data_IF_638626298040
#
_entry.id   IF_638626298040
#
_cell.length_a   1.000
_cell.length_b   1.000
_cell.length_c   1.000
_cell.angle_alpha   90.00
_cell.angle_beta   90.00
_cell.angle_gamma   90.00
#
_symmetry.space_group_name_H-M   'P 1'
#
loop_
_entity.id
_entity.type
_entity.pdbx_description
1 polymer ?
#
# COMPACT_ATOMS: atom_id res chain seq x y z
N UNK A 1 -33.74 32.26 8.91
CA UNK A 1 -33.72 30.53 8.42
C UNK A 1 -33.93 30.53 7.46
N UNK A 2 -32.96 29.77 6.45
CA UNK A 2 -33.54 29.19 5.20
C UNK A 2 -32.59 27.70 4.76
N UNK A 3 -33.70 26.86 4.46
CA UNK A 3 -33.22 25.67 4.46
C UNK A 3 -32.31 25.24 3.39
N UNK A 4 -30.97 24.38 3.49
CA UNK A 4 -29.98 24.42 2.17
C UNK A 4 -30.56 23.30 1.35
N UNK A 5 -30.29 23.94 -0.20
CA UNK A 5 -29.84 22.23 -1.05
C UNK A 5 -28.77 21.47 -0.27
N UNK A 6 -29.22 19.85 -0.99
CA UNK A 6 -28.08 19.34 -0.74
C UNK A 6 -26.35 19.73 -1.45
N UNK A 7 -26.79 20.36 -2.43
CA UNK A 7 -24.98 20.63 -2.94
C UNK A 7 -24.62 21.70 -1.93
N UNK A 8 -25.13 22.74 -1.72
CA UNK A 8 -24.59 23.46 -1.14
C UNK A 8 -24.33 22.86 0.22
N UNK A 9 -25.01 22.34 1.16
CA UNK A 9 -24.33 21.83 2.34
C UNK A 9 -23.35 20.73 2.27
N UNK A 10 -23.57 19.92 1.13
CA UNK A 10 -22.10 19.33 0.65
C UNK A 10 -21.24 20.23 0.41
N UNK A 11 -20.89 20.82 -0.39
CA UNK A 11 -19.76 22.32 -0.36
C UNK A 11 -19.47 22.67 0.81
N UNK A 12 -20.49 23.18 1.38
CA UNK A 12 -19.67 24.23 2.92
C UNK A 12 -19.62 22.81 4.03
N UNK A 13 -19.98 21.61 4.16
CA UNK A 13 -19.23 20.93 4.88
C UNK A 13 -17.87 20.39 4.23
N UNK A 14 -17.74 20.13 3.10
CA UNK A 14 -16.26 20.35 2.42
C UNK A 14 -15.24 21.16 2.57
N UNK A 15 -15.94 22.41 2.66
CA UNK A 15 -14.91 23.77 2.87
C UNK A 15 -14.74 23.54 4.15
N UNK A 16 -15.54 23.71 5.17
CA UNK A 16 -14.96 23.16 6.72
C UNK A 16 -14.43 22.50 6.64
N UNK A 17 -13.95 20.84 6.38
CA UNK A 17 -13.40 19.82 6.50
C UNK A 17 -12.43 20.40 5.95
N UNK A 18 -11.96 20.84 5.11
CA UNK A 18 -10.67 21.53 4.60
C UNK A 18 -9.98 22.28 5.25
N UNK A 19 -10.91 23.03 5.52
CA UNK A 19 -9.79 23.99 7.24
C UNK A 19 -9.49 23.25 7.98
N UNK A 20 -10.92 22.13 8.80
CA UNK A 20 -10.79 21.80 9.75
C UNK A 20 -11.33 20.32 10.02
N UNK A 21 -10.18 19.25 9.49
CA UNK A 21 -10.61 17.81 9.06
C UNK A 21 -11.43 17.03 10.27
N UNK A 22 -10.83 17.56 11.19
CA UNK A 22 -10.73 16.63 12.98
C UNK A 22 -11.98 17.32 13.76
N UNK A 23 -12.82 18.64 13.17
CA UNK A 23 -13.98 19.06 13.65
C UNK A 23 -15.07 18.15 13.85
N UNK A 24 -15.54 18.45 15.51
CA UNK A 24 -16.90 17.37 15.99
C UNK A 24 -17.63 17.85 14.95
N UNK A 25 -18.86 17.16 14.70
CA UNK A 25 -20.07 17.07 14.16
C UNK A 25 -20.99 17.91 14.59
N UNK A 26 -21.61 18.15 15.56
CA UNK A 26 -21.94 18.85 16.75
C UNK A 26 -21.12 20.45 16.61
N UNK A 27 -19.65 20.61 16.48
CA UNK A 27 -18.78 21.98 15.89
C UNK A 27 -19.70 22.48 14.74
N UNK A 28 -19.25 21.47 13.62
CA UNK A 28 -19.76 21.69 12.19
C UNK A 28 -21.08 21.66 11.93
N UNK A 29 -21.72 21.61 12.44
CA UNK A 29 -23.52 22.11 12.46
C UNK A 29 -24.06 23.28 13.03
N UNK A 30 -22.84 23.16 14.21
CA UNK A 30 -23.11 24.77 14.88
C UNK A 30 -22.72 25.51 13.83
N UNK A 31 -21.47 25.61 12.93
CA UNK A 31 -20.63 26.69 12.67
C UNK A 31 -21.73 27.06 11.14
N UNK A 32 -21.89 25.75 10.11
CA UNK A 32 -23.09 25.90 9.55
C UNK A 32 -24.50 26.56 9.73
N UNK A 33 -24.90 26.75 10.80
CA UNK A 33 -25.98 27.31 10.96
C UNK A 33 -25.39 28.98 11.45
N UNK A 34 -24.34 29.44 11.95
CA UNK A 34 -23.77 30.45 12.40
C UNK A 34 -23.39 31.18 11.03
N UNK A 35 -22.64 30.83 10.17
CA UNK A 35 -21.98 31.30 8.71
C UNK A 35 -22.70 31.54 7.76
N UNK A 36 -24.65 30.31 7.94
CA UNK A 36 -24.79 30.42 6.49
C UNK A 36 -26.60 31.06 7.05
N UNK A 37 -26.77 31.17 8.22
CA UNK A 37 -28.35 31.66 8.84
C UNK A 37 -29.07 30.16 8.40
N UNK A 38 -28.61 28.75 8.72
CA UNK A 38 -29.21 28.13 7.87
C UNK A 38 -30.13 27.18 9.22
N UNK A 39 -31.43 26.14 8.44
CA UNK A 39 -31.89 25.86 9.45
C UNK A 39 -31.84 24.14 8.90
N UNK A 40 -30.84 23.88 9.50
CA UNK A 40 -30.20 22.54 9.52
C UNK A 40 -30.57 21.37 10.55
N UNK A 41 -31.12 20.28 10.67
CA UNK A 41 -30.86 19.28 11.83
C UNK A 41 -29.57 17.94 11.45
N UNK A 42 -29.69 17.69 12.88
CA UNK A 42 -27.86 17.09 13.01
C UNK A 42 -28.41 15.63 12.39
N UNK A 43 -29.63 14.93 12.30
CA UNK A 43 -29.98 14.00 11.41
C UNK A 43 -29.69 14.30 9.94
N UNK A 44 -30.04 15.18 9.19
CA UNK A 44 -30.13 15.72 7.95
C UNK A 44 -28.67 15.63 7.70
N UNK A 45 -27.68 16.28 8.57
CA UNK A 45 -26.17 16.80 8.89
C UNK A 45 -25.61 15.18 8.89
N UNK A 46 -26.22 14.25 9.67
CA UNK A 46 -25.40 13.08 9.83
C UNK A 46 -25.45 12.25 8.07
N UNK A 47 -26.91 12.11 7.55
CA UNK A 47 -27.37 11.47 6.70
C UNK A 47 -26.34 11.85 5.12
N UNK A 48 -26.20 13.57 5.33
CA UNK A 48 -25.52 13.65 4.29
C UNK A 48 -23.87 13.61 4.45
N UNK A 49 -23.18 13.71 5.78
CA UNK A 49 -22.07 13.33 5.24
C UNK A 49 -21.42 11.84 5.75
N UNK A 50 -22.72 10.97 6.06
CA UNK A 50 -22.64 9.61 5.63
C UNK A 50 -22.70 9.15 4.36
N UNK A 51 -23.61 9.82 3.48
CA UNK A 51 -23.81 9.69 2.21
C UNK A 51 -22.66 9.62 1.69
N UNK A 52 -21.88 10.78 1.70
CA UNK A 52 -20.50 11.32 0.93
C UNK A 52 -19.37 11.07 1.80
N UNK A 53 -19.35 10.23 2.62
CA UNK A 53 -17.74 10.29 3.29
C UNK A 53 -17.30 11.52 3.85
N UNK A 54 -18.30 12.62 4.36
CA UNK A 54 -17.50 13.74 4.51
C UNK A 54 -17.76 13.90 6.35
N UNK A 55 -17.16 12.49 7.02
CA UNK A 55 -17.31 12.38 8.35
C UNK A 55 -16.16 13.58 8.93
N UNK A 56 -15.92 13.59 10.30
CA UNK A 56 -14.75 13.69 11.30
C UNK A 56 -13.85 13.16 10.83
N UNK A 57 -12.71 13.33 9.86
CA UNK A 57 -11.47 12.65 9.95
C UNK A 57 -11.32 12.69 11.85
N UNK A 58 -11.85 11.31 11.97
CA UNK A 58 -11.54 10.92 13.49
C UNK A 58 -9.99 11.43 13.73
N UNK A 59 -9.67 12.09 15.24
CA UNK A 59 -8.86 12.50 15.67
C UNK A 59 -8.10 10.92 15.71
N UNK A 60 -6.74 10.69 14.04
CA UNK A 60 -6.22 9.35 15.08
C UNK A 60 -6.75 8.36 16.31
N UNK A 61 -7.25 7.63 16.42
CA UNK A 61 -7.45 6.58 18.15
C UNK A 61 -6.13 6.76 18.83
N UNK A 62 -6.40 8.11 19.56
CA UNK A 62 -5.03 8.72 20.40
C UNK A 62 -4.27 8.16 20.81
N UNK A 63 -2.76 8.04 21.19
CA UNK A 63 -2.62 6.76 21.44
C UNK A 63 -2.36 6.22 22.38
N UNK A 64 -3.13 7.11 23.43
CA UNK A 64 -3.69 6.09 25.09
C UNK A 64 -4.95 5.66 24.69
N UNK A 65 -4.98 5.20 23.46
CA UNK A 65 -5.73 4.11 23.13
C UNK A 65 -5.70 2.32 22.23
N UNK A 66 -4.70 3.14 22.10
CA UNK A 66 -3.80 1.63 20.88
C UNK A 66 -3.98 0.86 22.17
N UNK A 67 -3.66 -0.06 21.58
CA UNK A 67 -3.35 -1.67 21.86
C UNK A 67 -1.54 -1.49 22.28
N UNK A 68 -0.55 -2.49 22.87
CA UNK A 68 0.60 -1.95 23.29
C UNK A 68 1.10 -3.45 22.02
N UNK A 69 2.43 -3.39 21.36
CA UNK A 69 2.69 -3.89 20.01
C UNK A 69 4.08 -4.84 20.66
N UNK A 70 3.67 -5.82 21.87
CA UNK A 70 4.10 -6.89 22.45
C UNK A 70 4.13 -8.09 21.91
N UNK A 71 4.87 -9.38 22.69
CA UNK A 71 4.37 -10.59 22.48
C UNK A 71 3.36 -10.85 21.80
N UNK A 72 2.20 -10.68 22.46
CA UNK A 72 1.16 -10.54 22.13
C UNK A 72 0.74 -10.64 20.98
N UNK A 73 1.17 -8.97 20.32
CA UNK A 73 0.93 -8.85 19.15
C UNK A 73 2.13 -9.52 17.85
N UNK A 74 2.85 -9.93 18.43
CA UNK A 74 3.61 -10.66 17.44
C UNK A 74 2.95 -12.43 17.15
N UNK A 75 2.43 -12.40 17.88
CA UNK A 75 1.72 -13.89 17.92
C UNK A 75 0.71 -13.61 16.58
N UNK A 76 -0.58 -12.48 17.08
CA UNK A 76 -1.09 -11.84 15.98
C UNK A 76 -1.18 -11.62 14.75
N UNK A 77 0.34 -11.10 14.58
CA UNK A 77 0.90 -10.36 13.31
C UNK A 77 1.49 -12.30 12.62
N UNK A 78 2.11 -12.80 13.31
CA UNK A 78 2.36 -14.38 12.94
C UNK A 78 1.16 -15.09 12.26
N UNK A 79 -0.10 -14.90 13.18
CA UNK A 79 -1.62 -15.64 12.12
C UNK A 79 -2.10 -15.02 11.14
N UNK A 80 -1.74 -13.53 11.57
CA UNK A 80 -2.68 -12.67 10.32
C UNK A 80 -1.99 -12.72 8.96
N UNK A 81 -0.46 -12.77 9.35
CA UNK A 81 0.56 -13.17 8.11
C UNK A 81 0.17 -14.60 7.15
N UNK A 82 0.18 -15.51 8.18
CA UNK A 82 0.35 -16.69 7.62
C UNK A 82 -1.22 -16.93 6.90
N UNK A 83 -2.71 -16.53 7.36
CA UNK A 83 -3.72 -16.37 7.18
C UNK A 83 -3.79 -16.07 5.49
N UNK A 84 -3.52 -14.42 6.08
CA UNK A 84 -2.96 -13.67 4.85
C UNK A 84 -2.58 -14.06 3.42
N UNK A 85 -1.62 -14.36 3.61
CA UNK A 85 -0.02 -15.07 2.68
C UNK A 85 -1.47 -16.22 1.60
N UNK A 86 -1.56 -17.54 2.64
CA UNK A 86 -2.74 -18.47 1.85
C UNK A 86 -3.23 -17.88 1.25
N UNK A 87 -4.72 -17.31 1.84
CA UNK A 87 -5.74 -16.23 1.10
C UNK A 87 -5.61 -15.76 -0.34
N UNK A 88 -4.25 -14.57 -0.11
CA UNK A 88 -3.86 -13.88 -0.99
C UNK A 88 -3.29 -15.43 -2.54
N UNK A 89 -2.88 -16.38 -1.83
CA UNK A 89 -1.87 -17.43 -2.57
C UNK A 89 -3.77 -18.02 -3.77
N UNK A 90 -4.63 -18.00 -2.87
CA UNK A 90 -5.86 -18.95 -3.30
C UNK A 90 -6.85 -17.71 -4.23
N UNK A 91 -6.91 -16.43 -4.01
CA UNK A 91 -7.35 -15.67 -4.25
C UNK A 91 -6.55 -15.14 -5.86
N UNK A 92 -5.38 -15.08 -5.82
CA UNK A 92 -4.62 -15.40 -7.35
C UNK A 92 -4.73 -16.46 -8.27
N UNK A 93 -4.62 -17.51 -7.44
CA UNK A 93 -4.75 -18.81 -8.14
C UNK A 93 -6.43 -19.11 -8.53
N UNK A 94 -7.10 -18.45 -8.04
CA UNK A 94 -8.57 -18.53 -8.27
C UNK A 94 -9.15 -17.52 -8.98
N UNK A 95 -8.31 -16.41 -10.19
CA UNK A 95 -8.66 -15.48 -10.39
C UNK A 95 -9.37 -16.22 -12.08
N UNK A 96 -10.56 -15.48 -12.40
CA UNK A 96 -11.02 -15.58 -13.82
C UNK A 96 -9.80 -15.76 -14.87
N UNK A 97 -10.65 -15.90 -16.02
CA UNK A 97 -9.29 -15.92 -17.40
C UNK A 97 -9.33 -14.53 -17.38
N UNK A 98 -10.32 -14.07 -17.85
CA UNK A 98 -10.74 -12.48 -17.98
C UNK A 98 -9.57 -11.65 -16.99
N UNK A 99 -9.99 -11.76 -15.33
CA UNK A 99 -9.16 -11.14 -14.70
C UNK A 99 -7.73 -11.41 -14.47
N UNK A 100 -7.10 -12.56 -14.97
CA UNK A 100 -5.59 -12.58 -15.07
C UNK A 100 -4.93 -11.83 -16.24
N UNK A 101 -6.02 -11.98 -17.48
CA UNK A 101 -5.76 -11.29 -18.86
C UNK A 101 -5.17 -9.59 -18.45
N UNK A 102 -6.21 -9.39 -17.78
CA UNK A 102 -6.34 -8.06 -17.51
C UNK A 102 -4.80 -7.46 -16.63
N UNK A 103 -4.50 -8.66 -15.38
CA UNK A 103 -3.09 -8.45 -14.35
C UNK A 103 -1.89 -8.58 -15.87
N UNK A 104 -2.24 -9.51 -16.31
CA UNK A 104 -0.85 -10.17 -17.31
C UNK A 104 -1.30 -9.86 -18.62
N UNK A 105 -0.85 -8.75 -19.55
CA UNK A 105 -1.86 -8.84 -20.84
C UNK A 105 -0.54 -9.23 -21.76
N UNK A 106 -0.02 -10.80 -21.23
CA UNK A 106 1.84 -10.69 -21.86
C UNK A 106 1.44 -12.01 -22.90
N UNK A 107 1.27 -11.44 -24.43
CA UNK A 107 1.10 -12.46 -25.71
C UNK A 107 1.70 -13.89 -25.40
N UNK A 108 3.15 -14.04 -24.94
CA UNK A 108 3.57 -14.54 -24.83
C UNK A 108 3.67 -16.15 -23.39
N UNK A 109 3.05 -15.30 -23.14
CA UNK A 109 2.32 -16.77 -21.38
C UNK A 109 1.04 -17.27 -21.98
N UNK A 110 1.01 -18.43 -22.13
CA UNK A 110 -0.17 -19.84 -21.95
C UNK A 110 -1.34 -19.00 -21.27
N UNK A 111 -2.22 -19.05 -21.79
CA UNK A 111 -3.43 -18.55 -20.49
C UNK A 111 -3.68 -19.62 -19.69
N UNK A 112 -3.37 -20.67 -19.67
CA UNK A 112 -3.80 -21.84 -18.81
C UNK A 112 -2.34 -21.70 -17.38
N UNK A 113 -0.91 -20.87 -17.84
CA UNK A 113 0.07 -20.78 -16.74
C UNK A 113 -0.38 -19.62 -16.05
N UNK A 114 -1.16 -18.64 -16.77
CA UNK A 114 -1.35 -16.66 -15.93
C UNK A 114 -1.65 -17.03 -14.79
N UNK A 115 -2.32 -18.10 -14.27
CA UNK A 115 -2.94 -17.76 -12.61
C UNK A 115 -1.28 -17.91 -11.73
N UNK A 116 -1.16 -19.03 -11.97
CA UNK A 116 0.31 -19.47 -11.63
C UNK A 116 1.37 -18.31 -11.25
N UNK A 117 1.46 -17.87 -12.68
CA UNK A 117 2.49 -16.74 -12.92
C UNK A 117 2.11 -15.28 -11.71
N UNK A 118 0.79 -14.84 -12.03
CA UNK A 118 0.27 -14.02 -11.38
C UNK A 118 0.91 -14.65 -9.60
N UNK A 119 0.27 -15.18 -9.54
CA UNK A 119 0.56 -15.83 -7.64
C UNK A 119 2.26 -15.30 -7.81
N UNK A 120 2.73 -15.94 -8.26
CA UNK A 120 4.70 -15.96 -8.73
C UNK A 120 4.33 -14.01 -8.65
N UNK A 121 4.39 -13.06 -8.49
CA UNK A 121 4.75 -12.32 -9.20
C UNK A 121 3.67 -10.78 -8.52
N UNK A 122 2.41 -11.09 -8.54
CA UNK A 122 1.71 -9.72 -8.22
C UNK A 122 1.08 -9.92 -6.76
N UNK A 123 1.61 -10.52 -5.59
CA UNK A 123 1.42 -10.73 -4.61
C UNK A 123 1.89 -9.24 -4.00
N UNK A 124 1.29 -9.07 -2.25
CA UNK A 124 1.37 -8.41 -1.26
C UNK A 124 1.92 -8.43 0.01
N UNK A 125 1.84 -10.35 0.09
CA UNK A 125 2.13 -10.63 1.65
C UNK A 125 3.16 -10.31 2.43
N UNK A 126 4.17 -10.13 1.96
CA UNK A 126 5.71 -9.44 2.46
C UNK A 126 5.77 -8.52 2.75
N UNK A 127 5.02 -7.33 1.78
CA UNK A 127 5.64 -5.81 2.28
C UNK A 127 4.15 -5.47 3.24
N UNK A 128 2.77 -6.23 3.17
CA UNK A 128 1.96 -6.02 4.38
C UNK A 128 2.64 -6.80 5.71
N UNK A 129 3.23 -7.95 5.62
CA UNK A 129 4.53 -8.35 7.14
C UNK A 129 5.34 -7.21 7.30
N UNK A 130 5.92 -6.78 6.45
CA UNK A 130 6.83 -5.29 6.98
C UNK A 130 6.14 -4.59 7.25
N UNK A 131 5.17 -3.72 6.66
CA UNK A 131 4.49 -3.00 7.59
C UNK A 131 3.69 -3.14 9.06
N UNK A 132 3.76 -4.79 9.04
CA UNK A 132 2.96 -4.44 10.57
C UNK A 132 4.22 -4.93 11.42
N UNK A 133 5.38 -5.16 10.93
CA UNK A 133 6.93 -5.11 12.02
C UNK A 133 7.55 -3.97 11.98
N UNK A 134 6.64 -2.78 11.28
CA UNK A 134 7.09 -1.44 11.80
C UNK A 134 8.31 -1.04 10.90
N UNK A 135 8.89 -2.24 10.06
CA UNK A 135 10.24 -1.86 8.45
C UNK A 135 10.02 -1.05 7.95
N UNK A 136 8.29 -1.12 7.12
CA UNK A 136 7.72 -0.18 6.17
C UNK A 136 6.83 0.67 7.00
N UNK A 137 7.01 1.65 6.24
CA UNK A 137 5.50 2.68 6.94
C UNK A 137 4.12 2.74 5.78
N UNK A 138 4.27 1.92 5.55
CA UNK A 138 3.07 1.31 4.16
C UNK A 138 3.37 0.34 3.36
N UNK A 139 2.51 -0.33 2.92
CA UNK A 139 2.42 -0.94 1.91
C UNK A 139 1.11 -0.76 0.59
N UNK A 140 2.03 -0.19 -0.62
CA UNK A 140 0.57 -0.01 -1.95
C UNK A 140 -0.11 -1.19 -1.96
N UNK A 141 -1.03 -1.00 -2.21
CA UNK A 141 -2.06 -2.42 -3.01
C UNK A 141 -2.90 -1.69 -4.20
N UNK A 142 -2.07 -1.52 -5.59
CA UNK A 142 -2.16 -1.43 -6.50
C UNK A 142 -1.99 -1.91 -8.10
N UNK A 143 -2.76 -1.70 -9.04
CA UNK A 143 -2.18 -2.24 -10.59
C UNK A 143 -3.29 -1.12 -11.61
N UNK A 144 -1.64 -0.51 -12.59
CA UNK A 144 -2.52 0.65 -13.13
C UNK A 144 -3.77 0.60 -13.92
N UNK A 145 -3.50 -1.25 -14.43
CA UNK A 145 -4.85 -1.76 -15.26
C UNK A 145 -6.03 -2.45 -14.82
N UNK A 146 -5.14 -3.09 -13.18
CA UNK A 146 -6.44 -4.19 -13.16
C UNK A 146 -6.84 -3.69 -11.56
N UNK A 147 -6.86 -2.11 -11.13
CA UNK A 147 -7.39 -1.63 -9.91
C UNK A 147 -8.56 -2.13 -9.26
N UNK A 148 -9.68 -2.62 -10.19
CA UNK A 148 -10.99 -3.93 -9.31
C UNK A 148 -10.82 -5.06 -8.99
N UNK A 149 -9.25 -5.63 -9.57
CA UNK A 149 -8.72 -6.98 -9.20
C UNK A 149 -8.34 -6.84 -7.56
N UNK A 150 -7.57 -5.46 -7.26
CA UNK A 150 -6.82 -5.32 -6.42
C UNK A 150 -8.17 -4.57 -5.40
N UNK A 151 -8.94 -4.33 -5.42
CA UNK A 151 -10.16 -3.96 -4.73
C UNK A 151 -10.86 -5.12 -4.06
N UNK A 152 -10.73 -5.85 -5.36
CA UNK A 152 -11.60 -7.23 -4.97
C UNK A 152 -11.14 -8.11 -3.80
N UNK A 153 -9.08 -8.45 -4.36
CA UNK A 153 -8.22 -8.67 -2.91
C UNK A 153 -8.28 -7.96 -1.80
N UNK A 154 -8.13 -6.52 -1.97
CA UNK A 154 -8.40 -5.92 -0.58
C UNK A 154 -9.97 -5.87 0.39
N UNK A 155 -10.78 -6.58 -0.43
CA UNK A 155 -12.56 -6.51 -0.12
C UNK A 155 -12.76 -7.75 0.61
N UNK A 156 -12.50 -8.82 -0.22
CA UNK A 156 -12.48 -9.92 0.08
C UNK A 156 -11.99 -10.47 0.90
N UNK A 157 -10.64 -10.24 0.82
CA UNK A 157 -9.54 -11.08 1.52
C UNK A 157 -8.64 -10.10 2.77
N UNK A 158 -8.42 -9.03 2.96
CA UNK A 158 -7.67 -8.36 3.37
C UNK A 158 -8.67 -7.61 4.56
N UNK A 159 -9.19 -7.04 4.33
CA UNK A 159 -10.28 -6.44 4.81
C UNK A 159 -10.71 -7.23 6.01
N UNK A 160 -11.23 -8.44 5.91
CA UNK A 160 -11.46 -9.42 6.94
C UNK A 160 -10.61 -9.77 7.86
N UNK A 161 -9.30 -9.98 7.07
CA UNK A 161 -8.58 -9.96 8.59
C UNK A 161 -7.94 -9.07 8.88
N UNK A 162 -7.69 -7.59 8.42
CA UNK A 162 -7.56 -6.34 9.96
C UNK A 162 -8.90 -6.31 10.33
N UNK A 163 -10.18 -6.85 10.27
CA UNK A 163 -11.12 -7.13 11.32
C UNK A 163 -10.93 -7.74 12.51
N UNK A 164 -10.64 -9.59 11.81
CA UNK A 164 -10.02 -10.51 12.49
C UNK A 164 -9.47 -10.12 13.76
N UNK A 165 -8.16 -10.05 13.15
CA UNK A 165 -7.04 -9.84 14.33
C UNK A 165 -6.96 -8.30 14.61
N UNK A 166 -7.99 -7.49 14.77
CA UNK A 166 -8.37 -6.20 15.07
C UNK A 166 -7.22 -4.89 14.89
N UNK A 167 -6.52 -5.02 13.76
CA UNK A 167 -4.98 -4.36 13.57
C UNK A 167 -5.14 -3.08 13.40
N UNK A 168 -6.33 -2.12 13.35
CA UNK A 168 -6.57 -1.12 13.81
C UNK A 168 -6.65 -0.83 14.88
N UNK A 169 -6.87 -1.59 16.13
CA UNK A 169 -6.33 -1.50 17.76
C UNK A 169 -4.57 -1.30 18.00
N UNK A 170 -4.18 -1.62 17.15
CA UNK A 170 -2.79 -1.87 17.23
C UNK A 170 -2.04 -0.50 16.73
N UNK A 171 -3.32 0.41 15.51
CA UNK A 171 -2.14 1.43 14.84
C UNK A 171 -2.45 1.60 13.40
N UNK A 172 -2.84 0.22 12.78
CA UNK A 172 -3.36 0.37 11.37
C UNK A 172 -4.15 0.69 11.02
N UNK A 173 -4.24 1.20 9.41
CA UNK A 173 -4.88 1.97 8.96
C UNK A 173 -5.13 0.95 7.35
N UNK A 174 -6.16 0.76 6.89
CA UNK A 174 -6.49 0.97 5.21
C UNK A 174 -6.96 2.05 4.67
N UNK A 175 -6.78 2.09 3.46
CA UNK A 175 -7.25 3.87 3.33
C UNK A 175 -7.39 3.33 1.43
N UNK A 176 -8.26 3.84 0.76
CA UNK A 176 -8.48 3.46 -0.87
C UNK A 176 -8.41 5.19 -1.56
N UNK A 177 -7.59 5.54 -2.21
CA UNK A 177 -7.04 6.46 -3.00
C UNK A 177 -7.80 7.15 -4.17
N UNK A 178 -8.97 8.16 -3.37
CA UNK A 178 -9.71 8.63 -4.33
C UNK A 178 -9.57 9.41 -5.07
N UNK A 179 -8.10 9.80 -5.26
CA UNK A 179 -7.84 11.40 -6.77
C UNK A 179 -6.38 10.44 -7.07
N UNK A 180 -6.37 10.88 -8.20
CA UNK A 180 -4.96 10.67 -9.06
C UNK A 180 -3.72 11.41 -8.03
N UNK A 181 -2.48 11.42 -7.88
CA UNK A 181 -1.87 11.94 -7.12
C UNK A 181 -0.53 12.46 -7.51
N UNK A 182 -0.95 11.99 -8.75
CA UNK A 182 0.21 13.47 -9.72
C UNK A 182 -0.89 13.14 -10.98
N UNK A 183 -0.76 14.12 -12.22
CA UNK A 183 0.03 14.24 -13.34
C UNK A 183 1.47 13.44 -13.92
N UNK A 184 1.37 11.95 -14.89
CA UNK A 184 2.69 11.63 -15.01
C UNK A 184 2.63 11.40 -16.53
N UNK A 185 2.90 12.23 -17.17
CA UNK A 185 2.73 12.25 -18.62
C UNK A 185 3.58 11.00 -19.77
N UNK A 186 4.47 10.36 -18.87
CA UNK A 186 5.42 9.16 -19.58
C UNK A 186 4.27 7.82 -18.89
N UNK A 187 3.49 7.87 -17.89
CA UNK A 187 2.81 7.10 -17.98
C UNK A 187 1.23 6.76 -18.64
N UNK A 188 1.09 5.14 -18.57
CA UNK A 188 -0.47 4.61 -19.44
C UNK A 188 -1.42 5.22 -19.09
N UNK A 189 -1.36 5.75 -17.73
CA UNK A 189 -3.16 6.42 -17.70
C UNK A 189 -2.63 7.77 -16.49
N UNK A 190 -2.07 9.03 -17.57
CA UNK A 190 -1.27 9.72 -16.53
C UNK A 190 -2.16 10.18 -15.45
N UNK A 191 -3.65 10.65 -16.03
CA UNK A 191 -4.51 11.45 -15.51
C UNK A 191 -5.17 10.68 -13.92
N UNK A 192 -4.88 9.14 -14.13
CA UNK A 192 -5.20 8.12 -12.71
C UNK A 192 -4.31 7.33 -12.03
N UNK A 193 -3.02 8.28 -12.03
CA UNK A 193 -1.72 7.33 -11.53
C UNK A 193 -2.34 7.41 -9.64
N UNK A 194 -2.53 6.38 -9.39
CA UNK A 194 -2.73 5.31 -8.14
C UNK A 194 -4.15 5.46 -7.69
N UNK A 195 -4.44 5.91 -8.60
CA UNK A 195 -6.26 6.51 -8.19
C UNK A 195 -6.93 5.28 -8.16
N UNK A 196 -7.99 4.93 -7.00
CA UNK A 196 -8.32 3.46 -6.84
C UNK A 196 -7.55 2.46 -6.00
N UNK A 197 -6.20 2.53 -6.10
CA UNK A 197 -5.37 1.93 -5.03
C UNK A 197 -5.41 2.11 -3.79
N UNK A 198 -5.40 1.10 -2.38
CA UNK A 198 -5.40 1.27 -1.11
C UNK A 198 -3.90 1.51 -1.15
N UNK A 199 -3.56 2.29 0.56
CA UNK A 199 -2.68 2.02 1.65
C UNK A 199 -3.24 1.47 3.21
N UNK A 200 -2.06 0.26 3.20
CA UNK A 200 -2.16 0.15 4.42
C UNK A 200 -1.18 0.21 4.82
N UNK A 201 -0.84 1.25 6.15
CA UNK A 201 -0.28 1.92 6.51
C UNK A 201 -0.06 1.88 8.04
N UNK A 202 1.52 2.04 8.94
CA UNK A 202 1.53 2.33 10.32
C UNK A 202 1.06 4.24 11.01
N UNK A 203 0.26 3.97 11.69
CA UNK A 203 -0.63 5.30 11.87
C UNK A 203 0.73 5.93 12.54
N UNK A 204 1.25 5.29 13.84
CA UNK A 204 2.26 5.30 14.76
C UNK A 204 3.59 5.71 13.85
N UNK A 205 4.29 5.81 12.64
CA UNK A 205 5.27 5.87 11.85
C UNK A 205 5.41 7.40 11.67
N UNK A 206 6.75 7.20 12.21
CA UNK A 206 7.17 9.01 12.12
C UNK A 206 7.10 10.20 10.48
N UNK A 207 6.14 8.66 9.40
CA UNK A 207 6.29 9.25 8.15
C UNK A 207 4.59 9.17 7.78
N UNK A 208 4.13 8.69 8.92
CA UNK A 208 2.44 8.88 8.21
C UNK A 208 2.04 10.02 8.27
N UNK A 209 2.55 11.65 8.48
CA UNK A 209 1.74 13.37 7.93
C UNK A 209 2.38 13.03 6.32
N UNK A 210 3.44 12.19 6.05
CA UNK A 210 4.14 12.64 4.30
C UNK A 210 3.12 11.74 3.99
N UNK A 211 2.57 10.52 4.32
CA UNK A 211 1.94 9.55 3.47
C UNK A 211 0.40 10.30 3.39
N UNK A 212 -0.26 11.10 4.34
CA UNK A 212 -1.16 11.41 4.38
C UNK A 212 -1.30 12.80 3.32
N UNK A 213 -0.60 13.33 3.21
CA UNK A 213 0.15 14.50 2.43
C UNK A 213 0.29 14.00 0.57
N UNK A 214 0.59 13.02 0.60
CA UNK A 214 0.71 12.21 -0.36
C UNK A 214 -0.12 11.53 -1.49
N UNK A 215 -0.93 10.74 -0.86
CA UNK A 215 -2.30 9.81 -1.00
C UNK A 215 -3.30 10.31 -1.08
N UNK A 216 -3.64 11.04 0.45
CA UNK A 216 -4.64 11.22 0.91
C UNK A 216 -4.88 12.53 0.83
N UNK A 217 -4.37 14.20 -0.02
CA UNK A 217 -4.41 15.01 -0.04
C UNK A 217 -4.70 15.75 -1.04
N UNK A 218 -5.72 15.54 -1.61
CA UNK A 218 -6.31 16.21 -3.23
C UNK A 218 -5.50 17.28 -3.49
N UNK A 219 -3.87 17.41 -3.75
CA UNK A 219 -3.06 17.93 -4.38
C UNK A 219 -3.25 17.93 -5.78
N UNK A 220 -3.28 18.33 -7.14
CA UNK A 220 -3.08 18.45 -8.36
C UNK A 220 -1.73 18.84 -8.44
N UNK A 221 -0.93 17.73 -8.23
CA UNK A 221 0.56 18.16 -8.46
C UNK A 221 1.23 18.12 -9.73
N UNK A 222 1.65 19.31 -10.62
CA UNK A 222 1.62 18.72 -11.97
C UNK A 222 3.04 18.92 -11.74
N UNK A 223 3.53 17.66 -12.07
CA UNK A 223 4.88 17.70 -11.23
C UNK A 223 6.06 17.89 -12.92
N UNK A 224 6.72 18.78 -13.38
CA UNK A 224 7.78 18.97 -14.43
C UNK A 224 9.06 18.73 -14.24
N UNK A 225 9.51 17.91 -14.82
CA UNK A 225 10.62 17.44 -14.72
C UNK A 225 11.64 17.52 -13.81
N UNK A 226 12.36 18.47 -13.17
CA UNK A 226 12.82 18.17 -12.04
C UNK A 226 11.92 18.12 -10.58
N UNK A 227 10.85 18.27 -10.89
CA UNK A 227 10.23 18.28 -9.79
C UNK A 227 9.47 16.43 -9.53
N UNK A 228 9.80 15.31 -10.64
CA UNK A 228 9.41 14.42 -10.80
C UNK A 228 10.53 13.19 -9.93
N UNK A 229 11.58 13.73 -9.77
CA UNK A 229 12.63 12.98 -9.07
C UNK A 229 12.53 12.96 -7.57
N UNK A 230 12.33 14.93 -7.23
CA UNK A 230 12.06 15.11 -5.59
C UNK A 230 10.75 14.19 -5.41
N UNK A 231 10.02 13.79 -6.28
CA UNK A 231 8.25 13.20 -5.67
C UNK A 231 8.57 11.87 -5.62
N UNK A 232 9.36 11.22 -6.66
CA UNK A 232 9.88 9.76 -6.38
C UNK A 232 10.99 9.49 -5.24
N UNK A 233 11.84 10.44 -4.89
CA UNK A 233 12.71 10.38 -3.76
C UNK A 233 11.69 9.84 -2.42
N UNK A 234 10.60 10.89 -2.29
CA UNK A 234 9.50 11.01 -1.29
C UNK A 234 8.57 9.60 -1.32
N UNK A 235 7.96 9.53 -2.37
CA UNK A 235 7.43 8.24 -2.69
C UNK A 235 7.72 7.21 -2.45
N UNK A 236 9.53 6.59 -2.51
CA UNK A 236 10.50 5.65 -2.33
C UNK A 236 10.60 5.68 -0.48
N UNK A 237 11.00 7.01 0.14
CA UNK A 237 11.25 7.10 1.72
C UNK A 237 10.14 6.70 2.11
N UNK A 238 8.30 7.45 1.73
CA UNK A 238 7.38 7.07 2.54
C UNK A 238 6.79 5.11 2.15
N UNK A 239 7.25 4.59 1.27
CA UNK A 239 6.99 3.07 0.70
C UNK A 239 7.91 2.42 1.86
N UNK A 240 9.21 3.16 2.51
CA UNK A 240 10.31 2.26 3.07
C UNK A 240 11.38 1.60 2.78
N UNK A 241 11.69 2.41 0.86
CA UNK A 241 12.81 1.55 0.42
C UNK A 241 13.98 2.42 0.64
N UNK A 242 14.75 1.44 0.83
CA UNK A 242 16.77 1.96 1.91
C UNK A 242 17.33 3.15 0.47
N UNK A 243 16.77 3.22 -0.71
CA UNK A 243 17.65 4.17 -1.68
C UNK A 243 16.67 5.16 -2.13
N UNK A 244 16.80 6.51 -2.48
CA UNK A 244 15.90 7.06 -2.85
C UNK A 244 16.25 7.04 -4.90
N UNK A 245 15.04 7.46 -5.17
CA UNK A 245 14.72 7.09 -6.66
C UNK A 245 15.81 7.41 -7.55
N UNK A 246 16.27 9.16 -7.72
CA UNK A 246 17.00 10.33 -8.15
C UNK A 246 18.53 10.72 -7.92
N UNK A 247 19.27 10.91 -9.11
CA UNK A 247 19.27 10.76 -10.23
C UNK A 247 19.47 9.21 -10.66
N UNK A 248 18.86 8.96 -11.76
CA UNK A 248 19.01 7.45 -12.40
C UNK A 248 19.78 7.61 -13.58
N UNK A 249 21.23 6.65 -13.37
CA UNK A 249 21.47 6.21 -14.80
C UNK A 249 20.64 5.34 -15.92
N UNK A 250 20.78 4.70 -16.45
CA UNK A 250 20.86 3.87 -17.93
C UNK A 250 20.34 2.56 -18.02
N UNK A 251 20.62 2.11 -16.71
CA UNK A 251 20.79 1.03 -16.87
C UNK A 251 19.89 0.55 -15.70
N UNK A 252 18.16 -0.16 -15.87
CA UNK A 252 17.80 -0.54 -14.56
C UNK A 252 18.16 -1.57 -14.14
N UNK A 253 18.65 -1.65 -12.71
CA UNK A 253 18.93 -2.78 -12.08
C UNK A 253 17.59 -2.80 -11.21
N UNK A 254 17.09 -4.16 -10.99
CA UNK A 254 15.63 -4.63 -9.92
C UNK A 254 16.45 -5.29 -8.80
N UNK A 255 16.37 -4.70 -7.41
CA UNK A 255 16.71 -5.72 -6.56
C UNK A 255 15.24 -6.47 -5.73
N UNK A 256 15.30 -7.54 -6.03
CA UNK A 256 14.32 -8.67 -5.94
C UNK A 256 14.49 -9.45 -4.23
N UNK A 257 13.40 -9.72 -3.70
CA UNK A 257 13.86 -10.60 -2.68
C UNK A 257 12.61 -11.09 -2.66
N UNK A 258 12.85 -12.85 -2.46
CA UNK A 258 11.93 -13.50 -2.94
C UNK A 258 11.62 -14.50 -1.98
N UNK A 259 10.24 -14.95 -2.21
CA UNK A 259 9.59 -15.66 -0.65
C UNK A 259 9.61 -17.33 -1.15
N UNK A 260 11.25 -17.73 -0.30
CA UNK A 260 11.75 -19.31 -0.77
C UNK A 260 10.35 -20.44 0.31
N UNK A 261 9.68 -19.60 0.95
CA UNK A 261 8.64 -20.82 1.60
C UNK A 261 7.11 -20.82 0.63
N UNK A 262 6.94 -19.44 -0.36
CA UNK A 262 5.50 -19.59 -1.00
C UNK A 262 6.01 -20.25 -2.46
N UNK A 263 7.47 -20.38 -2.78
CA UNK A 263 8.35 -20.96 -3.79
C UNK A 263 7.42 -22.32 -3.87
N UNK A 264 7.88 -23.17 -2.64
CA UNK A 264 8.01 -24.72 -2.39
C UNK A 264 6.53 -24.87 -2.30
N UNK A 265 5.24 -23.70 -1.66
CA UNK A 265 3.61 -23.90 -1.51
C UNK A 265 3.39 -23.90 -2.65
N UNK A 266 3.54 -23.10 -3.34
CA UNK A 266 3.45 -23.16 -4.94
C UNK A 266 3.96 -24.15 -6.42
N UNK A 267 4.92 -24.52 -5.79
CA UNK A 267 5.55 -25.91 -6.51
C UNK A 267 4.69 -26.95 -6.58
N UNK A 268 4.20 -27.22 -4.90
CA UNK A 268 3.21 -28.41 -4.38
C UNK A 268 2.27 -28.27 -4.54
N UNK A 269 1.76 -27.28 -4.73
CA UNK A 269 0.19 -27.02 -5.53
C UNK A 269 -0.13 -27.28 -6.67
N UNK A 270 1.17 -26.72 -7.47
CA UNK A 270 0.94 -26.87 -8.97
C UNK A 270 1.86 -28.34 -9.26
N UNK A 271 2.06 -28.84 -8.98
CA UNK A 271 2.70 -30.17 -9.01
C UNK A 271 4.17 -29.75 -9.75
N UNK A 272 4.69 -28.26 -9.75
CA UNK A 272 5.99 -28.56 -10.42
C UNK A 272 7.36 -28.39 -9.49
N UNK A 273 7.96 -28.86 -10.27
CA UNK A 273 9.93 -28.34 -9.29
C UNK A 273 9.97 -27.11 -8.26
N UNK A 274 10.06 -27.19 -7.47
CA UNK A 274 10.53 -25.90 -6.65
C UNK A 274 11.53 -24.91 -7.67
N UNK A 275 12.74 -25.61 -8.61
CA UNK A 275 13.63 -24.89 -9.04
C UNK A 275 12.91 -23.70 -10.27
N UNK A 276 11.33 -24.17 -10.58
CA UNK A 276 10.33 -23.81 -11.56
C UNK A 276 10.12 -22.49 -11.25
N UNK A 277 9.75 -22.62 -10.07
CA UNK A 277 8.81 -21.39 -9.08
C UNK A 277 10.15 -20.20 -8.52
N UNK A 278 9.44 -18.79 -9.31
CA UNK A 278 10.35 -18.40 -8.18
C UNK A 278 9.12 -16.94 -7.96
N UNK A 279 9.17 -16.91 -6.15
CA UNK A 279 8.04 -16.09 -6.25
C UNK A 279 8.55 -14.59 -5.45
N UNK A 280 8.15 -13.78 -6.05
CA UNK A 280 8.50 -12.54 -6.13
C UNK A 280 7.62 -11.90 -4.10
N UNK A 281 8.64 -11.90 -3.26
CA UNK A 281 8.06 -11.18 -2.05
C UNK A 281 7.36 -9.29 -2.35
N UNK A 282 8.54 -8.73 -2.91
CA UNK A 282 8.80 -7.29 -3.58
C UNK A 282 9.97 -7.43 -4.38
N UNK A 283 9.94 -6.22 -5.25
CA UNK A 283 10.63 -5.88 -5.90
C UNK A 283 10.98 -4.41 -5.62
N UNK A 284 12.25 -3.82 -5.99
CA UNK A 284 12.19 -1.95 -6.08
C UNK A 284 13.32 -2.14 -7.20
N UNK A 285 13.71 -1.21 -7.24
CA UNK A 285 14.55 -0.20 -8.24
C UNK A 285 15.96 -0.04 -7.52
N UNK A 286 16.51 0.09 -8.26
CA UNK A 286 18.03 0.62 -7.53
C UNK A 286 19.02 0.80 -8.55
N UNK A 287 19.90 1.79 -8.57
CA UNK A 287 21.04 1.69 -10.06
C UNK A 287 22.28 0.96 -9.76
N UNK A 288 23.35 0.52 -9.69
CA UNK A 288 24.29 -0.13 -9.63
C UNK A 288 25.21 1.38 -9.56
N UNK A 289 24.81 0.93 -8.01
CA UNK A 289 24.99 2.28 -6.81
C UNK A 289 26.67 2.45 -6.13
N UNK A 290 26.77 2.77 -5.43
CA UNK A 290 28.01 2.94 -4.57
C UNK A 290 27.89 1.27 -3.54
N UNK A 291 29.17 1.51 -2.71
CA UNK A 291 29.10 0.39 -1.31
C UNK A 291 28.34 0.56 -0.20
N UNK A 292 28.44 2.31 -0.47
CA UNK A 292 26.87 2.62 1.15
C UNK A 292 25.88 2.17 0.82
N UNK A 293 25.26 2.26 -0.61
CA UNK A 293 23.97 2.09 -0.94
C UNK A 293 23.73 0.44 -1.12
N UNK A 294 24.52 -0.04 -1.59
CA UNK A 294 24.52 -1.93 -1.49
C UNK A 294 24.47 -2.67 -0.14
N UNK A 295 25.88 -1.47 0.95
CA UNK A 295 25.11 -1.49 2.52
C UNK A 295 23.74 -1.40 3.37
N UNK A 296 23.29 -0.11 2.68
CA UNK A 296 21.73 0.04 2.78
C UNK A 296 20.55 -0.95 2.42
N UNK A 297 20.95 -1.31 1.52
CA UNK A 297 20.03 -2.54 0.48
C UNK A 297 20.39 -3.83 1.64
N UNK A 298 21.30 -4.29 1.87
CA UNK A 298 21.95 -5.20 2.80
C UNK A 298 20.67 -5.30 4.38
N UNK A 299 21.66 -4.12 4.50
CA UNK A 299 20.87 -3.56 5.87
C UNK A 299 19.52 -4.05 6.16
N UNK A 300 18.61 -3.29 4.83
CA UNK A 300 17.28 -3.55 4.80
C UNK A 300 16.98 -5.01 4.48
N UNK A 301 17.75 -5.60 3.90
CA UNK A 301 17.05 -6.72 3.40
C UNK A 301 16.96 -7.77 4.66
N UNK A 302 18.19 -7.87 5.60
CA UNK A 302 18.25 -8.63 6.92
C UNK A 302 17.34 -8.18 7.73
N UNK A 303 16.89 -7.02 7.66
CA UNK A 303 15.30 -6.38 8.81
C UNK A 303 14.33 -7.28 8.36
N UNK A 304 14.37 -7.23 6.56
CA UNK A 304 13.42 -7.98 6.35
C UNK A 304 13.18 -9.49 6.19
N UNK A 305 14.87 -10.55 6.18
CA UNK A 305 14.67 -11.94 6.68
C UNK A 305 14.55 -11.52 8.07
N UNK A 306 14.33 -11.09 9.08
CA UNK A 306 14.44 -11.75 10.42
C UNK A 306 12.62 -11.19 10.52
N UNK A 307 11.93 -10.39 9.53
CA UNK A 307 11.12 -10.47 9.90
C UNK A 307 9.76 -11.58 9.19
N UNK A 308 10.61 -11.89 8.41
CA UNK A 308 9.83 -13.72 7.30
C UNK A 308 10.55 -14.02 8.28
N UNK A 309 11.65 -14.49 8.86
CA UNK A 309 12.14 -15.68 9.68
C UNK A 309 11.24 -15.79 11.01
N UNK A 310 10.82 -14.62 11.59
CA UNK A 310 9.59 -14.49 12.97
C UNK A 310 8.40 -14.95 12.61
N UNK A 311 7.97 -15.17 11.79
CA UNK A 311 6.60 -15.45 11.19
C UNK A 311 6.89 -17.31 10.90
N UNK A 312 8.14 -18.06 10.59
CA UNK A 312 8.23 -18.92 10.31
C UNK A 312 8.71 -19.04 8.50
N UNK A 313 8.68 -17.84 7.94
CA UNK A 313 9.07 -17.92 6.35
C UNK A 313 10.69 -17.55 5.69
N UNK A 314 10.86 -18.02 4.74
CA UNK A 314 12.62 -17.68 4.33
C UNK A 314 12.32 -16.79 3.24
N UNK A 315 13.24 -16.19 3.17
CA UNK A 315 13.42 -14.80 2.30
C UNK A 315 14.48 -14.88 1.55
N UNK A 316 15.15 -14.44 0.95
CA UNK A 316 16.33 -14.49 -0.17
C UNK A 316 16.07 -13.42 -1.26
N UNK A 317 17.51 -13.04 -1.30
CA UNK A 317 17.79 -12.00 -2.21
C UNK A 317 18.55 -12.12 -3.27
N UNK A 318 17.67 -11.92 -4.22
CA UNK A 318 17.94 -11.87 -6.23
C UNK A 318 18.81 -11.19 -6.52
N UNK A 319 20.47 -11.51 -6.34
CA UNK A 319 21.35 -10.18 -7.33
C UNK A 319 21.31 -11.02 -9.00
N UNK A 320 20.54 -10.92 -9.36
CA UNK A 320 20.70 -11.42 -10.97
C UNK A 320 20.63 -10.43 -11.63
N UNK A 321 21.37 -9.20 -12.53
CA UNK A 321 21.33 -8.63 -13.15
C UNK A 321 21.90 -7.59 -12.14
N UNK A 322 22.82 -7.44 -10.82
CA UNK A 322 23.50 -6.24 -10.18
C UNK A 322 24.65 -7.35 -10.09
N UNK A 323 25.84 -6.83 -10.96
CA UNK A 323 27.10 -7.11 -10.76
C UNK A 323 27.95 -6.47 -9.78
N UNK A 324 28.10 -5.78 -9.35
CA UNK A 324 28.44 -4.50 -8.71
C UNK A 324 27.72 -5.13 -7.31
N UNK A 325 26.66 -5.49 -6.73
CA UNK A 325 26.09 -5.36 -5.63
C UNK A 325 26.34 -7.21 -5.58
N UNK A 326 26.40 -8.01 -6.28
CA UNK A 326 27.26 -9.09 -6.52
C UNK A 326 28.66 -9.49 -5.71
N UNK A 327 29.06 -8.59 -6.54
CA UNK A 327 30.65 -8.72 -6.13
C UNK A 327 31.14 -8.35 -5.14
N UNK A 328 30.23 -7.21 -4.25
CA UNK A 328 30.36 -6.84 -3.04
C UNK A 328 29.59 -7.58 -2.07
N UNK A 329 28.88 -8.41 -2.32
CA UNK A 329 28.25 -9.52 -0.99
C UNK A 329 29.32 -10.76 -1.00
N UNK A 330 30.20 -10.73 -2.08
CA UNK A 330 30.78 -12.15 -2.24
C UNK A 330 32.38 -11.95 -2.07
N UNK A 331 32.97 -11.08 -1.99
CA UNK A 331 34.20 -10.70 -1.98
C UNK A 331 34.85 -9.34 -1.01
N UNK A 332 33.64 -9.51 -0.09
CA UNK A 332 33.50 -8.59 1.66
C UNK A 332 33.56 -9.22 2.69
#
# INVERSE_FOLDING_TARGET
MVSPTEENLIKAVKAIRLRDPTLARAKVLKQLKDENDWELSEKRLKACMDAHNLGAIAPNVGPESLKPRDAAFDKIITEAFQEFTRLEREFMLGLSKADADALMPIPSIKPKDRPLMIACQQRHHVEILLTLKGIKPCTAIFHPYATEIYTRLVTDVFKPIIKKYKLKSYGFELRQIEHATMIDMGRPQPNMFWRGGWIFGDVLSPLWRDIQSIFFTPTETHIAGAEHDTYQDKLCKILGYPVPGYPRQTNMNQLRYMDETECAELARSSGKNEDEIGVIGFEYEDDDGDQARWTKCLIHFESCQRAMKSVGSRLEIDLRGHDGLFNYVHHT
#
